data_IF_396922964980
#
_entry.id   IF_396922964980
#
_cell.length_a   1.000
_cell.length_b   1.000
_cell.length_c   1.000
_cell.angle_alpha   90.00
_cell.angle_beta   90.00
_cell.angle_gamma   90.00
#
_symmetry.space_group_name_H-M   'P 1'
#
loop_
_entity.id
_entity.type
_entity.pdbx_description
1 polymer ?
#
# COMPACT_ATOMS: atom_id res chain seq x y z
N UNK A 1 6.63 -26.39 7.13
CA UNK A 1 5.90 -25.49 6.29
C UNK A 1 5.25 -24.70 7.03
N UNK A 2 5.75 -23.57 6.66
CA UNK A 2 5.38 -22.11 7.56
C UNK A 2 4.37 -21.63 6.83
N UNK A 3 3.14 -21.34 7.43
CA UNK A 3 1.97 -20.12 7.48
C UNK A 3 2.11 -19.05 7.74
N UNK A 4 2.22 -17.92 6.95
CA UNK A 4 2.37 -16.57 7.57
C UNK A 4 0.86 -15.99 6.29
N UNK A 5 0.67 -15.22 7.10
CA UNK A 5 -0.80 -13.90 6.61
C UNK A 5 -0.14 -12.52 6.60
N UNK A 6 -0.54 -12.02 5.70
CA UNK A 6 0.19 -10.73 5.30
C UNK A 6 -0.79 -9.66 4.96
N UNK A 7 -1.07 -8.15 5.24
CA UNK A 7 -1.92 -7.90 4.85
C UNK A 7 -0.72 -6.20 4.69
N UNK A 8 -1.80 -5.29 3.46
CA UNK A 8 -1.18 -4.09 3.03
C UNK A 8 -2.92 -3.57 3.59
N UNK A 9 -2.41 -2.09 3.59
CA UNK A 9 -3.63 -0.95 4.57
C UNK A 9 -2.50 -0.12 4.06
N UNK A 10 -3.11 1.35 3.03
CA UNK A 10 -3.14 2.79 3.29
C UNK A 10 -4.42 3.25 4.53
N UNK A 11 -3.94 3.79 5.03
CA UNK A 11 -4.48 4.16 6.08
C UNK A 11 -4.78 6.02 6.07
N UNK A 12 -4.45 6.29 5.18
CA UNK A 12 -4.70 7.94 5.19
C UNK A 12 -4.64 8.81 5.69
N UNK A 13 -3.35 9.23 6.17
CA UNK A 13 -2.57 9.83 7.01
C UNK A 13 -2.93 9.00 8.50
N UNK A 14 -2.64 7.99 8.49
CA UNK A 14 -2.53 7.37 9.87
C UNK A 14 -3.34 7.87 10.78
N UNK A 15 -5.04 7.95 10.39
CA UNK A 15 -6.13 8.40 10.73
C UNK A 15 -6.33 10.01 10.96
N UNK A 16 -5.77 10.76 10.49
CA UNK A 16 -5.58 12.33 10.64
C UNK A 16 -6.28 12.59 9.45
N UNK A 17 -7.36 13.97 9.93
CA UNK A 17 -7.73 14.70 8.41
C UNK A 17 -7.11 16.30 8.50
N UNK A 18 -6.70 16.65 7.29
CA UNK A 18 -6.27 18.05 6.96
C UNK A 18 -7.70 18.87 6.83
N UNK A 19 -7.67 20.06 7.77
CA UNK A 19 -8.53 20.83 7.61
C UNK A 19 -7.50 22.02 8.09
N UNK A 20 -7.55 22.66 7.12
CA UNK A 20 -6.56 24.33 7.15
C UNK A 20 -5.12 23.83 7.37
N UNK A 21 -4.54 24.56 8.58
CA UNK A 21 -3.25 24.02 8.94
C UNK A 21 -4.04 23.01 10.40
N UNK A 22 -4.61 22.55 10.45
CA UNK A 22 -4.66 21.54 11.72
C UNK A 22 -4.96 20.07 10.90
N UNK A 23 -4.44 19.36 11.97
CA UNK A 23 -4.91 17.97 11.53
C UNK A 23 -5.34 17.29 12.86
N UNK A 24 -6.71 16.90 12.66
CA UNK A 24 -7.47 16.35 13.92
C UNK A 24 -7.34 14.97 13.30
N UNK A 25 -6.70 14.19 14.50
CA UNK A 25 -6.79 12.81 14.41
C UNK A 25 -8.76 12.33 14.71
N UNK A 26 -8.83 11.38 14.08
CA UNK A 26 -9.83 11.03 13.91
C UNK A 26 -9.92 9.24 14.41
N UNK A 27 -10.40 9.33 15.62
CA UNK A 27 -10.36 8.07 17.10
C UNK A 27 -11.19 6.98 15.90
N UNK A 28 -12.42 6.97 15.46
CA UNK A 28 -13.38 6.44 14.55
C UNK A 28 -12.33 5.15 13.80
N UNK A 29 -11.61 6.12 13.17
CA UNK A 29 -11.07 5.58 12.16
C UNK A 29 -9.72 4.26 12.52
N UNK A 30 -9.55 4.81 13.63
CA UNK A 30 -8.55 4.02 14.46
C UNK A 30 -9.08 2.77 14.81
N UNK A 31 -10.58 2.84 15.35
CA UNK A 31 -11.16 1.71 15.93
C UNK A 31 -11.50 0.91 14.88
N UNK A 32 -11.96 1.12 13.85
CA UNK A 32 -12.53 0.80 12.88
C UNK A 32 -11.26 -0.02 12.01
N UNK A 33 -10.14 0.63 12.17
CA UNK A 33 -8.80 -0.41 11.54
C UNK A 33 -8.78 -1.26 12.69
N UNK A 34 -8.19 -1.26 14.14
CA UNK A 34 -8.47 -2.58 15.08
C UNK A 34 -9.17 -3.16 14.35
N UNK A 35 -10.55 -3.09 14.67
CA UNK A 35 -11.78 -3.68 14.88
C UNK A 35 -11.37 -4.86 12.82
N UNK A 36 -11.19 -4.29 11.78
CA UNK A 36 -10.46 -5.10 10.69
C UNK A 36 -9.25 -6.16 10.96
N UNK A 37 -8.17 -5.47 11.50
CA UNK A 37 -7.45 -6.30 12.04
C UNK A 37 -7.31 -7.34 12.53
N UNK A 38 -7.91 -7.19 13.94
CA UNK A 38 -8.35 -8.24 14.52
C UNK A 38 -9.22 -9.53 14.00
N UNK A 39 -10.46 -9.07 13.36
CA UNK A 39 -10.92 -9.98 12.38
C UNK A 39 -10.03 -10.53 11.13
N UNK A 40 -9.28 -9.80 10.39
CA UNK A 40 -8.28 -10.44 9.77
C UNK A 40 -7.24 -11.16 10.36
N UNK A 41 -7.13 -11.27 11.50
CA UNK A 41 -5.21 -11.41 12.47
C UNK A 41 -4.11 -11.96 11.80
N UNK A 42 -3.65 -10.66 10.65
CA UNK A 42 -2.53 -10.66 10.41
C UNK A 42 -1.20 -10.81 11.00
N UNK A 43 -0.20 -11.63 10.46
CA UNK A 43 1.39 -11.86 10.77
C UNK A 43 1.81 -10.95 10.79
N UNK A 44 2.18 -9.95 9.90
CA UNK A 44 2.46 -8.91 9.46
C UNK A 44 2.21 -8.16 8.74
N UNK A 45 2.07 -6.65 8.49
CA UNK A 45 0.92 -5.36 8.23
C UNK A 45 1.99 -4.41 7.38
N UNK A 46 2.25 -4.28 6.44
CA UNK A 46 2.22 -3.55 5.87
C UNK A 46 1.40 -2.20 5.53
N UNK A 47 1.72 -0.62 5.86
CA UNK A 47 1.23 -0.18 6.42
C UNK A 47 1.62 1.43 4.98
N UNK A 48 0.88 1.46 4.36
CA UNK A 48 1.00 2.82 3.45
C UNK A 48 0.13 4.32 4.59
N UNK A 49 0.87 5.38 4.10
CA UNK A 49 0.54 6.49 4.31
C UNK A 49 0.25 6.36 6.17
N UNK A 50 1.08 5.61 6.77
CA UNK A 50 0.93 5.08 8.32
C UNK A 50 1.05 6.33 9.14
N UNK A 51 1.40 7.31 8.85
CA UNK A 51 2.29 8.51 9.60
C UNK A 51 1.96 9.81 8.66
N UNK A 52 1.70 11.23 9.37
CA UNK A 52 1.61 12.51 8.85
C UNK A 52 2.94 13.04 9.73
N UNK A 53 3.36 14.01 8.88
CA UNK A 53 4.28 15.25 9.01
C UNK A 53 3.38 16.31 9.33
N UNK A 54 3.07 17.22 10.69
CA UNK A 54 2.27 18.51 10.55
C UNK A 54 3.08 19.71 9.59
N UNK A 55 2.51 20.57 10.07
CA UNK A 55 3.03 21.88 9.35
C UNK A 55 4.61 22.62 9.77
N UNK A 56 5.08 22.11 11.31
CA UNK A 56 5.82 22.14 12.09
C UNK A 56 7.19 20.98 11.88
N UNK A 57 6.50 20.31 10.92
CA UNK A 57 7.77 18.96 10.63
C UNK A 57 7.88 18.01 11.35
N UNK A 58 7.12 18.10 12.48
CA UNK A 58 6.77 16.68 13.23
C UNK A 58 6.15 15.59 12.85
N UNK A 59 6.72 14.04 12.38
CA UNK A 59 6.35 13.18 12.38
C UNK A 59 5.26 12.71 12.95
N UNK A 60 3.93 12.66 13.04
CA UNK A 60 3.05 12.05 13.77
C UNK A 60 2.84 10.63 13.99
N UNK A 61 3.03 9.36 14.34
CA UNK A 61 2.80 7.81 14.42
C UNK A 61 2.37 7.82 15.40
N UNK A 62 1.29 6.62 15.33
CA UNK A 62 0.68 5.88 16.11
C UNK A 62 1.78 4.82 16.36
N UNK A 63 1.75 3.74 17.85
CA UNK A 63 2.25 2.60 18.53
C UNK A 63 1.07 1.82 17.85
N UNK A 64 2.00 1.47 16.16
CA UNK A 64 0.85 0.46 15.71
C UNK A 64 0.97 -0.78 15.96
N UNK A 65 2.50 -1.38 16.67
CA UNK A 65 2.59 -2.90 17.45
C UNK A 65 1.24 -3.12 18.52
N UNK A 66 1.45 -1.64 19.48
CA UNK A 66 0.30 -1.64 20.29
C UNK A 66 -0.91 -2.00 20.30
N UNK A 67 -1.46 -0.79 19.17
CA UNK A 67 -3.02 -0.70 18.33
C UNK A 67 -3.41 -1.58 17.63
N UNK A 68 -2.18 -2.64 17.05
CA UNK A 68 -2.57 -4.29 16.15
C UNK A 68 -2.46 -5.19 17.07
N UNK A 69 -2.01 -5.67 18.27
CA UNK A 69 -2.17 -6.56 18.92
C UNK A 69 -0.26 -6.95 18.65
N UNK A 70 0.37 -6.20 17.66
CA UNK A 70 2.00 -7.38 17.23
C UNK A 70 2.88 -7.07 18.08
N UNK A 71 4.05 -7.46 18.08
CA UNK A 71 5.20 -7.17 18.70
C UNK A 71 6.31 -6.02 18.18
N UNK A 72 6.78 -6.32 16.92
CA UNK A 72 7.49 -5.52 16.03
C UNK A 72 7.07 -4.56 15.35
N UNK A 73 7.79 -3.30 15.03
CA UNK A 73 7.30 -2.17 14.17
C UNK A 73 8.56 -1.73 13.88
N UNK A 74 8.18 -1.67 12.10
CA UNK A 74 9.91 -0.54 11.42
C UNK A 74 8.71 1.00 10.91
N UNK A 75 9.29 1.91 10.72
CA UNK A 75 8.95 3.03 9.87
C UNK A 75 10.01 3.52 9.21
N UNK A 76 9.60 3.42 7.97
CA UNK A 76 10.60 5.01 7.35
C UNK A 76 9.69 6.03 7.30
N UNK A 77 9.94 6.82 7.65
CA UNK A 77 9.50 8.50 7.13
C UNK A 77 9.85 9.12 5.61
N UNK A 78 8.79 9.90 5.18
CA UNK A 78 9.85 10.41 4.38
C UNK A 78 9.99 11.73 5.50
N UNK A 79 11.19 12.60 4.84
CA UNK A 79 11.27 13.81 5.75
C UNK A 79 9.85 14.98 5.26
N UNK A 80 8.83 15.04 6.26
CA UNK A 80 8.08 16.49 6.40
C UNK A 80 6.56 15.59 5.76
N UNK A 81 6.04 14.72 5.20
CA UNK A 81 5.00 14.85 4.93
C UNK A 81 4.18 13.14 5.16
N UNK A 82 4.54 12.13 4.75
CA UNK A 82 4.38 10.72 5.07
C UNK A 82 4.79 9.60 5.12
N UNK A 83 4.87 8.18 5.52
CA UNK A 83 5.82 6.90 6.09
C UNK A 83 5.20 5.59 5.81
N UNK A 84 5.60 5.31 5.84
CA UNK A 84 5.31 3.57 5.29
C UNK A 84 5.59 2.90 6.89
N UNK A 85 5.07 1.97 7.26
CA UNK A 85 5.41 1.55 8.41
C UNK A 85 5.03 -0.22 8.24
N UNK A 86 6.05 -1.05 8.62
CA UNK A 86 5.53 -2.72 8.81
C UNK A 86 5.58 -2.96 10.15
N UNK A 87 4.19 -3.84 10.66
CA UNK A 87 3.77 -4.44 12.08
C UNK A 87 4.05 -5.81 11.87
N UNK A 88 4.68 -6.38 12.64
CA UNK A 88 4.85 -7.87 12.69
C UNK A 88 5.67 -8.10 13.73
N UNK A 89 4.52 -9.70 13.48
CA UNK A 89 4.48 -11.24 14.80
C UNK A 89 5.88 -10.99 15.17
N UNK A 90 7.09 -11.50 14.03
CA UNK A 90 8.40 -12.23 13.87
C UNK A 90 9.32 -10.37 14.15
N UNK A 91 10.33 -11.01 14.31
CA UNK A 91 11.52 -10.08 14.72
C UNK A 91 11.99 -9.23 13.68
N UNK A 92 12.23 -8.47 13.29
CA UNK A 92 12.51 -7.22 12.44
C UNK A 92 14.35 -7.10 12.74
N UNK A 93 14.93 -8.13 12.19
CA UNK A 93 16.69 -7.96 12.13
C UNK A 93 17.30 -6.81 11.19
N UNK A 94 16.33 -6.65 10.42
CA UNK A 94 17.43 -5.54 9.23
C UNK A 94 16.53 -4.71 8.66
N UNK A 95 16.22 -3.24 8.80
CA UNK A 95 15.83 -2.08 8.02
C UNK A 95 16.47 -1.35 7.48
N UNK A 96 15.77 -1.08 6.02
CA UNK A 96 16.72 -0.45 5.05
C UNK A 96 15.42 0.60 4.26
N UNK A 97 15.90 2.03 4.28
CA UNK A 97 14.94 2.60 3.16
C UNK A 97 15.38 3.35 2.04
N UNK A 98 14.73 3.05 1.04
CA UNK A 98 15.02 3.24 -0.61
C UNK A 98 14.50 4.09 -1.38
N UNK A 99 15.07 5.12 -1.91
CA UNK A 99 14.26 6.25 -2.67
C UNK A 99 13.63 5.67 -3.43
N UNK A 100 12.58 5.89 -4.01
CA UNK A 100 11.45 6.22 -4.83
C UNK A 100 11.20 7.18 -5.61
N UNK A 101 12.51 7.77 -6.73
CA UNK A 101 12.64 8.54 -7.59
C UNK A 101 12.03 10.22 -6.73
N UNK A 102 11.73 11.28 -7.48
CA UNK A 102 10.80 12.47 -6.75
C UNK A 102 9.42 12.69 -6.75
N UNK A 103 8.93 13.44 -5.98
CA UNK A 103 7.57 14.38 -5.50
C UNK A 103 7.57 15.27 -6.28
N UNK A 104 6.64 15.91 -6.31
CA UNK A 104 6.15 17.72 -7.03
C UNK A 104 6.41 18.40 -5.41
N UNK A 105 6.07 17.74 -4.26
CA UNK A 105 5.71 18.44 -2.93
C UNK A 105 7.38 19.04 -2.94
N UNK A 106 8.82 17.94 -3.76
CA UNK A 106 10.01 18.40 -3.11
C UNK A 106 10.44 17.47 -1.96
N UNK A 107 9.61 16.36 -1.41
CA UNK A 107 9.95 15.48 -0.22
C UNK A 107 9.94 14.29 -1.45
N UNK A 108 10.90 13.06 -0.84
CA UNK A 108 11.30 12.07 -1.67
C UNK A 108 10.53 11.12 -0.98
N UNK A 109 9.80 10.18 -2.06
CA UNK A 109 9.00 9.07 -1.38
C UNK A 109 9.91 7.75 -1.58
N UNK A 110 9.60 6.95 -1.18
CA UNK A 110 11.00 5.91 -0.81
C UNK A 110 10.33 4.13 -0.09
N UNK A 111 10.60 3.31 -0.42
CA UNK A 111 10.38 2.24 0.21
C UNK A 111 10.97 2.29 1.63
N UNK A 112 9.70 0.89 2.14
CA UNK A 112 10.45 0.61 3.45
C UNK A 112 11.21 -0.99 2.92
N UNK A 113 11.72 -1.00 3.04
CA UNK A 113 12.45 -2.69 2.98
C UNK A 113 13.14 -3.15 4.62
N UNK A 114 12.58 -4.37 4.65
CA UNK A 114 12.72 -5.19 5.94
C UNK A 114 12.83 -6.73 5.66
N UNK A 115 14.23 -7.36 6.52
CA UNK A 115 14.16 -8.55 6.87
C UNK A 115 13.33 -8.69 8.50
N UNK A 116 12.72 -9.61 8.18
CA UNK A 116 12.09 -10.38 9.42
C UNK A 116 12.91 -12.00 9.33
N UNK A 117 13.09 -12.14 10.65
CA UNK A 117 13.28 -13.34 11.25
C UNK A 117 12.03 -14.16 11.12
N UNK A 118 11.52 -15.33 10.78
CA UNK A 118 10.41 -16.12 10.36
C UNK A 118 10.82 -17.12 11.10
N UNK A 119 11.27 -17.52 12.91
CA UNK A 119 11.79 -19.04 13.60
C UNK A 119 13.00 -19.45 12.66
N UNK A 120 13.76 -18.40 12.52
CA UNK A 120 15.47 -19.07 12.02
C UNK A 120 15.25 -18.56 10.55
N UNK A 121 14.50 -18.08 9.88
CA UNK A 121 14.14 -18.41 8.22
C UNK A 121 13.93 -16.48 7.94
N UNK A 122 14.79 -16.48 6.98
CA UNK A 122 14.77 -15.07 6.10
C UNK A 122 13.95 -14.55 5.50
N UNK A 123 13.08 -13.60 5.95
CA UNK A 123 12.15 -13.32 5.27
C UNK A 123 11.55 -11.88 4.54
N UNK A 124 12.14 -11.53 3.30
CA UNK A 124 12.08 -10.04 3.16
C UNK A 124 10.67 -9.42 2.53
N UNK A 125 10.51 -8.50 2.80
CA UNK A 125 9.39 -7.66 3.09
C UNK A 125 9.87 -6.00 2.43
N UNK A 126 9.31 -5.73 1.44
CA UNK A 126 9.40 -4.20 0.89
C UNK A 126 8.14 -3.68 0.69
N UNK A 127 7.84 -2.63 1.33
CA UNK A 127 6.76 -1.91 1.21
C UNK A 127 6.82 -0.90 0.35
N UNK A 128 5.97 -0.67 -0.79
CA UNK A 128 6.30 0.62 -1.68
C UNK A 128 4.84 1.19 -1.84
N UNK A 129 5.07 2.49 -1.95
CA UNK A 129 4.52 3.68 -2.30
C UNK A 129 5.05 5.03 -2.90
N UNK A 130 4.91 4.46 -4.66
CA UNK A 130 5.59 5.40 -5.66
C UNK A 130 4.54 6.72 -5.38
N UNK A 131 5.05 7.67 -5.91
CA UNK A 131 3.82 8.88 -6.27
C UNK A 131 2.90 8.90 -6.83
N UNK A 132 1.66 8.95 -6.73
CA UNK A 132 0.44 9.36 -7.85
C UNK A 132 0.62 10.31 -8.34
N UNK A 133 1.75 11.16 -8.51
CA UNK A 133 2.24 12.36 -9.51
C UNK A 133 2.93 12.50 -10.54
N UNK A 134 3.19 11.76 -11.02
CA UNK A 134 4.50 11.35 -11.97
C UNK A 134 3.90 10.20 -12.37
N UNK A 135 5.02 10.24 -14.30
CA UNK A 135 4.28 9.27 -15.03
C UNK A 135 5.06 7.64 -14.58
N UNK A 136 4.39 6.80 -15.38
CA UNK A 136 4.24 5.48 -15.32
C UNK A 136 5.93 5.30 -15.03
N UNK A 137 6.40 5.89 -16.39
CA UNK A 137 8.31 5.59 -16.63
C UNK A 137 8.62 6.04 -15.49
N UNK A 138 8.27 7.29 -14.89
CA UNK A 138 9.16 7.49 -13.69
C UNK A 138 8.93 6.63 -12.27
N UNK A 139 7.60 5.98 -12.56
CA UNK A 139 7.81 4.94 -11.08
C UNK A 139 7.99 3.91 -11.64
N UNK A 140 8.24 2.99 -12.67
CA UNK A 140 8.86 2.22 -13.23
C UNK A 140 10.41 2.28 -12.95
N UNK A 141 11.08 3.39 -13.37
CA UNK A 141 12.48 4.03 -13.32
C UNK A 141 12.98 4.16 -11.64
N UNK A 142 12.10 4.47 -10.97
CA UNK A 142 12.11 4.63 -9.48
C UNK A 142 11.88 3.49 -8.35
N UNK A 143 11.27 1.96 -9.26
CA UNK A 143 11.30 0.92 -8.26
C UNK A 143 12.53 -0.02 -9.16
N UNK A 144 12.76 0.28 -10.20
CA UNK A 144 13.82 -0.93 -10.44
C UNK A 144 15.04 -0.83 -9.76
N UNK A 145 15.58 -0.24 -8.71
CA UNK A 145 16.61 -0.08 -7.84
C UNK A 145 15.85 -1.20 -6.73
N UNK A 146 14.94 -1.07 -6.27
CA UNK A 146 14.50 -1.78 -5.51
C UNK A 146 13.93 -3.38 -6.12
N UNK A 147 13.62 -3.48 -7.10
CA UNK A 147 13.11 -4.73 -7.97
C UNK A 147 14.56 -5.66 -8.05
N UNK A 148 15.72 -4.66 -8.33
CA UNK A 148 17.14 -5.29 -8.97
C UNK A 148 17.92 -5.98 -8.07
N UNK A 149 17.55 -4.90 -6.55
CA UNK A 149 18.27 -5.75 -5.13
C UNK A 149 17.33 -6.58 -4.16
N UNK A 150 16.13 -7.17 -5.20
CA UNK A 150 15.50 -7.96 -4.39
C UNK A 150 16.26 -8.96 -3.63
N UNK A 151 15.99 -10.20 -2.73
CA UNK A 151 16.38 -10.93 -2.16
C UNK A 151 14.77 -12.12 -2.03
N UNK A 152 15.34 -13.42 -1.96
CA UNK A 152 14.53 -14.30 -2.03
C UNK A 152 14.16 -15.26 -0.37
N UNK A 153 13.37 -15.72 -0.26
CA UNK A 153 11.91 -15.10 -0.33
C UNK A 153 11.22 -13.92 0.06
N UNK A 154 10.48 -13.31 -0.91
CA UNK A 154 10.37 -12.17 -1.12
C UNK A 154 8.87 -12.03 -0.82
N UNK A 155 8.08 -10.44 -0.25
CA UNK A 155 6.93 -10.28 -0.20
C UNK A 155 6.93 -8.43 -0.38
N UNK A 156 6.49 -8.41 -1.67
CA UNK A 156 6.47 -6.93 -2.25
C UNK A 156 5.18 -6.53 -2.01
N UNK A 157 4.96 -5.09 -0.87
CA UNK A 157 3.24 -5.26 -0.82
C UNK A 157 3.18 -3.42 -1.25
N UNK A 158 2.36 -3.00 -0.74
CA UNK A 158 1.74 -1.82 -0.49
C UNK A 158 0.51 -0.98 -1.86
N UNK A 159 0.43 0.07 -1.64
CA UNK A 159 -0.43 1.08 -2.65
C UNK A 159 0.73 1.56 -3.94
N UNK A 160 0.55 0.93 -5.16
CA UNK A 160 1.10 1.07 -6.01
C UNK A 160 0.93 2.44 -6.86
N UNK A 161 -0.46 2.67 -6.68
CA UNK A 161 -0.82 3.83 -7.59
C UNK A 161 -1.04 3.68 -9.29
N UNK A 162 -0.50 2.48 -9.43
CA UNK A 162 -0.40 2.15 -10.91
C UNK A 162 -1.69 0.76 -10.92
N UNK A 163 -2.29 0.91 -12.37
CA UNK A 163 -3.62 -0.53 -12.90
C UNK A 163 -2.34 -1.50 -13.07
N UNK A 164 -2.81 -2.95 -13.06
CA UNK A 164 -2.39 -4.07 -13.29
C UNK A 164 -2.89 -4.18 -14.64
N UNK A 165 -1.40 -4.65 -15.96
CA UNK A 165 -2.10 -4.90 -17.21
C UNK A 165 -2.98 -6.12 -17.23
N UNK A 166 -3.32 -6.97 -16.12
CA UNK A 166 -4.32 -8.09 -16.18
C UNK A 166 -5.20 -7.53 -15.69
N UNK A 167 -5.90 -6.70 -15.53
CA UNK A 167 -7.16 -6.12 -14.87
C UNK A 167 -7.82 -5.46 -15.97
N UNK A 168 -9.10 -5.80 -16.18
CA UNK A 168 -9.90 -5.12 -17.10
C UNK A 168 -10.58 -3.64 -16.64
N UNK A 169 -9.62 -2.19 -17.43
CA UNK A 169 -10.69 -1.17 -17.69
C UNK A 169 -10.18 -0.94 -18.96
N UNK A 170 -11.26 0.37 -19.26
CA UNK A 170 -11.60 1.16 -20.32
C UNK A 170 -11.14 2.44 -20.13
N UNK A 171 -10.44 3.31 -21.06
CA UNK A 171 -10.73 4.89 -21.39
C UNK A 171 -11.95 5.19 -20.77
N UNK A 172 -13.18 5.17 -20.95
CA UNK A 172 -14.50 5.63 -21.30
C UNK A 172 -15.38 5.16 -19.99
N UNK A 173 -14.94 4.23 -19.30
CA UNK A 173 -14.99 3.83 -18.28
C UNK A 173 -14.48 4.48 -17.17
N UNK A 174 -13.43 4.54 -17.26
CA UNK A 174 -12.63 5.66 -15.84
C UNK A 174 -13.07 7.02 -16.26
N UNK A 175 -13.09 7.50 -17.79
CA UNK A 175 -13.49 9.07 -17.60
C UNK A 175 -15.01 9.24 -17.15
N UNK A 176 -16.09 8.00 -17.49
CA UNK A 176 -16.96 7.92 -16.93
C UNK A 176 -17.48 8.25 -15.38
N UNK A 177 -16.55 7.87 -14.72
CA UNK A 177 -16.31 7.41 -13.18
C UNK A 177 -15.83 8.82 -12.57
N UNK A 178 -14.79 9.09 -13.34
CA UNK A 178 -14.14 10.34 -12.59
C UNK A 178 -14.83 12.24 -13.04
N UNK A 179 -15.62 12.20 -14.36
CA UNK A 179 -16.35 13.35 -14.87
C UNK A 179 -17.29 13.54 -13.47
N UNK A 180 -17.00 13.71 -12.94
CA UNK A 180 -18.33 14.06 -11.86
C UNK A 180 -17.53 14.77 -10.78
N UNK A 181 -15.91 14.33 -10.51
CA UNK A 181 -15.17 14.83 -9.55
C UNK A 181 -14.05 16.12 -9.79
N UNK A 182 -13.49 15.08 -10.97
CA UNK A 182 -12.42 15.20 -11.90
C UNK A 182 -12.65 16.11 -13.60
N UNK A 183 -11.69 17.50 -12.94
CA UNK A 183 -12.56 18.38 -14.27
C UNK A 183 -11.77 18.12 -15.72
N UNK A 184 -10.79 17.45 -15.46
CA UNK A 184 -10.32 17.11 -17.24
C UNK A 184 -9.70 15.22 -17.22
N UNK A 185 -10.69 14.45 -16.60
CA UNK A 185 -10.13 13.32 -16.32
C UNK A 185 -9.48 12.61 -17.65
N UNK A 186 -9.64 12.69 -19.14
CA UNK A 186 -8.97 11.89 -20.12
C UNK A 186 -7.50 11.90 -19.65
N UNK A 187 -6.65 13.08 -19.27
CA UNK A 187 -5.42 12.64 -19.00
C UNK A 187 -5.11 11.78 -18.72
N UNK A 188 -5.78 11.51 -17.07
CA UNK A 188 -5.09 11.06 -15.95
C UNK A 188 -5.78 9.89 -15.86
N UNK A 189 -7.09 8.84 -16.94
CA UNK A 189 -7.34 7.18 -17.72
C UNK A 189 -5.92 7.26 -18.26
N UNK A 190 -5.49 8.14 -19.09
CA UNK A 190 -4.50 8.00 -20.47
C UNK A 190 -3.28 7.45 -19.51
N UNK A 191 -3.51 8.09 -18.96
CA UNK A 191 -1.85 8.27 -17.83
C UNK A 191 -2.08 6.37 -16.84
N UNK A 192 -3.29 6.33 -16.31
CA UNK A 192 -3.26 5.04 -15.66
C UNK A 192 -3.47 3.89 -16.63
N UNK A 193 -3.69 4.25 -17.79
CA UNK A 193 -3.63 3.37 -19.07
C UNK A 193 -2.21 2.83 -19.40
N UNK A 194 -1.58 3.03 -18.89
CA UNK A 194 -0.08 2.50 -19.34
C UNK A 194 0.66 1.90 -18.91
N UNK A 195 0.05 1.05 -17.23
CA UNK A 195 0.27 -0.49 -16.81
C UNK A 195 1.65 -0.33 -16.48
N UNK A 196 2.60 0.32 -17.21
CA UNK A 196 4.21 0.04 -17.25
C UNK A 196 5.05 -0.92 -15.91
N UNK A 197 4.14 0.49 -14.86
CA UNK A 197 4.99 -0.32 -13.43
C UNK A 197 4.70 -1.46 -12.54
N UNK A 198 3.04 -2.22 -12.63
CA UNK A 198 2.56 -3.60 -12.46
C UNK A 198 2.96 -4.60 -13.39
N UNK A 199 3.11 -4.42 -14.66
CA UNK A 199 3.66 -5.28 -15.60
C UNK A 199 5.35 -5.42 -14.96
N UNK A 200 6.23 -4.65 -14.79
CA UNK A 200 7.55 -4.53 -14.96
C UNK A 200 7.52 -5.24 -13.53
N UNK A 201 6.98 -5.07 -12.25
CA UNK A 201 7.11 -5.95 -11.36
C UNK A 201 6.89 -7.20 -11.65
N UNK A 202 5.92 -7.68 -12.29
CA UNK A 202 5.43 -8.98 -13.08
C UNK A 202 6.17 -9.78 -13.59
N UNK A 203 7.77 -9.24 -14.96
CA UNK A 203 8.53 -9.35 -15.29
C UNK A 203 9.90 -10.15 -14.40
N UNK A 204 9.74 -9.35 -13.18
CA UNK A 204 10.71 -10.37 -12.19
C UNK A 204 10.31 -11.21 -11.40
N UNK A 205 9.23 -11.74 -12.25
CA UNK A 205 8.76 -13.23 -11.52
C UNK A 205 8.00 -13.20 -10.52
N UNK A 206 7.81 -11.93 -9.97
CA UNK A 206 6.58 -12.02 -9.02
C UNK A 206 5.37 -11.99 -9.39
N UNK A 207 4.87 -13.07 -8.11
CA UNK A 207 2.94 -13.01 -8.32
C UNK A 207 2.26 -12.61 -7.91
N UNK A 208 1.34 -11.94 -8.64
CA UNK A 208 0.16 -11.11 -7.88
C UNK A 208 -0.45 -12.35 -7.07
N UNK A 209 -1.02 -11.72 -5.44
CA UNK A 209 -1.30 -13.05 -5.13
C UNK A 209 -2.85 -12.93 -5.24
N UNK A 210 -3.23 -12.19 -5.80
CA UNK A 210 -4.70 -12.07 -6.02
C UNK A 210 -5.34 -12.66 -7.12
N UNK A 211 -5.72 -13.79 -7.04
CA UNK A 211 -6.63 -14.56 -8.48
C UNK A 211 -7.70 -13.81 -8.88
N UNK A 212 -7.57 -14.13 -10.52
CA UNK A 212 -8.74 -13.16 -11.15
C UNK A 212 -9.50 -12.90 -11.04
N UNK A 213 -10.33 -13.92 -10.34
CA UNK A 213 -11.68 -14.17 -9.44
C UNK A 213 -12.06 -13.02 -8.26
N UNK A 214 -10.87 -12.94 -7.59
CA UNK A 214 -10.55 -12.45 -6.45
C UNK A 214 -10.68 -10.56 -6.44
N UNK A 215 -10.53 -10.49 -7.47
CA UNK A 215 -9.83 -8.88 -8.07
C UNK A 215 -11.15 -8.07 -7.82
N UNK A 216 -10.82 -6.90 -7.46
CA UNK A 216 -12.01 -5.99 -7.39
C UNK A 216 -11.21 -4.62 -6.93
N UNK A 217 -11.79 -3.02 -7.16
CA UNK A 217 -11.34 -2.23 -6.91
C UNK A 217 -10.72 -2.04 -5.46
N UNK A 218 -9.70 -1.29 -5.16
CA UNK A 218 -9.19 -1.37 -3.73
C UNK A 218 -9.37 -0.15 -3.45
N UNK A 219 -9.98 0.74 -3.75
CA UNK A 219 -10.62 2.22 -3.96
C UNK A 219 -11.30 2.57 -5.09
N UNK A 220 -12.34 3.64 -4.64
CA UNK A 220 -12.68 4.11 -3.16
C UNK A 220 -13.47 2.86 -2.28
N UNK A 221 -12.86 3.54 -0.64
CA UNK A 221 -14.17 2.75 -0.33
C UNK A 221 -15.60 4.03 0.21
N UNK A 222 -16.02 3.79 0.77
CA UNK A 222 -17.06 4.85 1.28
C UNK A 222 -16.68 6.13 1.99
N UNK A 223 -15.20 6.10 2.59
CA UNK A 223 -14.89 7.11 2.93
C UNK A 223 -14.17 8.04 2.16
N UNK A 224 -14.62 8.26 0.62
CA UNK A 224 -13.91 8.36 -0.61
C UNK A 224 -13.53 10.38 -0.53
N UNK A 225 -12.18 10.50 -0.74
CA UNK A 225 -11.69 11.53 -0.17
C UNK A 225 -11.14 12.73 -1.88
N UNK A 226 -11.09 13.89 -1.89
CA UNK A 226 -10.69 14.09 -2.79
C UNK A 226 -8.80 13.76 -3.47
N UNK A 227 -8.81 12.88 -4.55
CA UNK A 227 -7.63 12.74 -4.65
C UNK A 227 -7.66 12.94 -6.45
N UNK A 228 -6.35 12.23 -6.98
CA UNK A 228 -6.62 12.38 -8.40
C UNK A 228 -7.56 11.73 -9.58
N UNK A 229 -7.96 10.38 -8.92
CA UNK A 229 -8.67 9.37 -9.47
C UNK A 229 -10.09 9.59 -8.82
N UNK A 230 -10.37 10.42 -8.38
CA UNK A 230 -12.02 10.68 -7.18
C UNK A 230 -13.12 9.79 -8.37
N UNK A 231 -13.71 8.60 -7.72
CA UNK A 231 -14.71 8.70 -7.98
C UNK A 231 -14.00 7.06 -8.72
N UNK A 232 -13.14 7.17 -9.79
CA UNK A 232 -12.36 5.50 -10.45
C UNK A 232 -12.85 4.15 -9.75
N UNK A 233 -13.22 3.43 -9.54
CA UNK A 233 -13.20 2.02 -8.92
C UNK A 233 -11.94 1.36 -9.61
N UNK A 234 -10.93 1.08 -8.67
CA UNK A 234 -9.75 0.78 -9.57
C UNK A 234 -8.83 0.38 -8.19
N UNK A 235 -8.22 -0.67 -8.89
CA UNK A 235 -7.49 -1.65 -7.94
C UNK A 235 -5.74 -1.00 -7.81
N UNK A 236 -5.39 -0.28 -6.69
CA UNK A 236 -3.93 -0.26 -6.62
C UNK A 236 -2.62 -0.71 -5.89
N UNK A 237 -3.65 -1.19 -4.79
CA UNK A 237 -3.08 -2.28 -3.50
C UNK A 237 -2.91 -3.16 -3.77
N UNK A 238 -1.10 -3.77 -3.93
CA UNK A 238 -0.99 -5.10 -4.55
C UNK A 238 -0.14 -5.88 -3.34
N UNK A 239 -0.32 -7.45 -3.14
CA UNK A 239 0.88 -8.27 -2.55
C UNK A 239 1.16 -9.07 -3.30
N UNK A 240 2.78 -8.67 -3.60
CA UNK A 240 3.60 -9.86 -4.91
C UNK A 240 3.98 -10.70 -4.17
N UNK A 241 4.51 -11.99 -4.37
CA UNK A 241 5.19 -12.85 -3.75
C UNK A 241 6.62 -13.18 -4.58
N UNK A 242 7.16 -13.64 -3.64
CA UNK A 242 8.59 -14.34 -5.18
C UNK A 242 8.03 -15.82 -5.27
N UNK A 243 8.20 -16.86 -5.87
CA UNK A 243 8.31 -18.22 -6.29
C UNK A 243 8.62 -19.38 -5.07
N UNK A 244 9.15 -18.71 -4.59
CA UNK A 244 9.10 -19.94 -3.31
C UNK A 244 7.95 -19.94 -2.27
N UNK A 245 6.88 -19.05 -2.21
CA UNK A 245 5.95 -18.86 -1.57
C UNK A 245 4.80 -19.53 -2.36
N UNK A 246 4.08 -20.45 -1.74
CA UNK A 246 2.84 -20.71 -2.70
C UNK A 246 1.79 -19.78 -1.42
N UNK A 247 0.77 -19.44 -2.70
CA UNK A 247 -0.22 -18.20 -1.97
C UNK A 247 -1.74 -19.79 -2.03
N UNK A 248 -2.04 -19.58 -0.54
CA UNK A 248 -3.12 -20.55 -0.02
C UNK A 248 -4.83 -19.90 -0.22
N UNK A 249 -4.55 -18.17 0.11
CA UNK A 249 -5.62 -17.72 -0.21
C UNK A 249 -5.54 -16.55 0.02
N UNK A 250 -6.26 -15.61 -0.77
CA UNK A 250 -5.99 -13.86 -0.84
C UNK A 250 -7.25 -13.39 -1.27
N UNK A 251 -7.51 -12.42 -0.86
CA UNK A 251 -8.90 -11.69 -1.02
C UNK A 251 -8.82 -9.64 -0.35
N UNK A 252 -9.57 -9.14 -0.81
CA UNK A 252 -9.97 -7.96 -0.63
C UNK A 252 -11.03 -7.42 0.54
N UNK A 253 -10.47 -7.02 1.65
CA UNK A 253 -11.68 -7.41 2.65
C UNK A 253 -12.51 -5.51 2.13
N UNK A 254 -13.58 -6.30 1.73
CA UNK A 254 -14.62 -4.94 1.76
C UNK A 254 -15.87 -5.55 2.70
N UNK A 255 -16.01 -4.68 4.32
CA UNK A 255 -16.84 -5.00 5.08
C UNK A 255 -17.01 -3.70 5.49
N UNK A 256 -18.69 -3.63 6.22
CA UNK A 256 -18.80 -2.22 6.86
C UNK A 256 -17.85 -1.45 7.35
N UNK A 257 -16.94 -1.73 8.55
CA UNK A 257 -15.47 -1.21 9.11
C UNK A 257 -14.43 -0.81 8.30
N UNK A 258 -14.60 -1.50 6.88
CA UNK A 258 -13.32 -0.85 5.85
C UNK A 258 -13.64 0.80 5.59
N UNK A 259 -15.05 0.90 5.64
CA UNK A 259 -15.60 1.94 4.72
C UNK A 259 -15.40 3.59 5.64
N UNK A 260 -15.08 2.99 7.42
CA UNK A 260 -14.76 3.93 7.93
C UNK A 260 -13.34 4.45 8.10
N UNK A 261 -12.35 3.61 7.83
CA UNK A 261 -10.91 3.32 8.18
C UNK A 261 -10.30 4.47 6.97
N UNK A 262 -10.17 4.34 5.90
CA UNK A 262 -9.66 4.81 4.84
C UNK A 262 -10.20 5.11 3.46
N UNK A 263 -10.08 5.36 2.51
CA UNK A 263 -10.49 5.82 0.86
C UNK A 263 -10.06 4.03 0.19
N UNK A 264 -8.86 3.53 0.94
CA UNK A 264 -8.25 2.33 0.78
C UNK A 264 -9.28 1.26 1.19
N UNK A 265 -9.14 -0.13 0.42
CA UNK A 265 -9.76 -1.22 1.07
C UNK A 265 -8.44 -2.01 1.50
N UNK A 266 -8.00 -2.38 2.58
CA UNK A 266 -6.92 -3.36 2.27
C UNK A 266 -7.29 -5.19 1.88
N UNK A 267 -6.21 -5.15 1.61
CA UNK A 267 -5.52 -6.77 0.76
C UNK A 267 -4.92 -7.48 1.79
N UNK A 268 -5.56 -9.23 1.80
CA UNK A 268 -5.09 -9.72 2.35
C UNK A 268 -4.28 -11.53 2.08
N UNK A 269 -3.40 -11.87 2.19
CA UNK A 269 -3.19 -13.54 1.60
C UNK A 269 -2.37 -14.11 2.81
N UNK A 270 -3.03 -15.14 2.28
CA UNK A 270 -2.14 -16.09 3.60
C UNK A 270 -1.51 -17.07 2.36
N UNK A 271 -0.08 -17.05 3.00
CA UNK A 271 1.26 -17.71 2.16
C UNK A 271 1.65 -19.35 2.79
N UNK A 272 2.20 -20.05 2.24
CA UNK A 272 2.83 -20.88 2.47
C UNK A 272 4.21 -21.17 1.45
N UNK A 273 5.90 -20.92 2.91
CA UNK A 273 6.57 -21.57 2.58
C UNK A 273 7.79 -22.77 3.34
#
# INVERSE_FOLDING_TARGET
MMRIKVMTYNLLYGFHERTDNTLLYREERAHAAQVVVRAAAPDIIALTEAAYCGAAGRLVRHDFATMFGLEHVAAAGFEGEWANALVSRFPIVHIERLPLGRSPSGIQPSALRATLDCQGREIHVDIAHPSPHVSEVERVDALAPLLASMRTPSILLGDFNALSDEDEYTSEALIAQMQQYVADPAPIAAQMLDRKLVASVRARGLVDTLAPERRSHTIPTRLDRPHATQGAQIRIDYIFVSSEFRVLDAEIIKRPPTDEVSDHYPVVATLEL
#
